data_IF_653404513583
#
_entry.id   IF_653404513583
#
_cell.length_a   1.000
_cell.length_b   1.000
_cell.length_c   1.000
_cell.angle_alpha   90.00
_cell.angle_beta   90.00
_cell.angle_gamma   90.00
#
_symmetry.space_group_name_H-M   'P 1'
#
loop_
_entity.id
_entity.type
_entity.pdbx_description
1 polymer ?
#
# COMPACT_ATOMS: atom_id res chain seq x y z
N UNK A 1 -56.20 30.94 -7.35
CA UNK A 1 -56.08 29.39 -6.66
C UNK A 1 -54.87 29.15 -6.42
N UNK A 2 -54.24 28.65 -5.13
CA UNK A 2 -52.87 28.05 -4.91
C UNK A 2 -53.30 26.54 -5.13
N UNK A 3 -52.24 25.75 -5.64
CA UNK A 3 -52.53 24.26 -5.72
C UNK A 3 -51.88 23.97 -4.49
N UNK A 4 -51.98 22.99 -3.86
CA UNK A 4 -51.40 22.38 -2.95
C UNK A 4 -50.75 21.12 -3.61
N UNK A 5 -49.54 20.95 -3.50
CA UNK A 5 -48.51 19.93 -3.94
C UNK A 5 -48.82 18.78 -3.02
N UNK A 6 -48.92 17.66 -3.73
CA UNK A 6 -49.29 16.71 -2.37
C UNK A 6 -47.98 15.92 -2.49
N UNK A 7 -47.45 15.74 -1.18
CA UNK A 7 -46.47 14.60 -0.67
C UNK A 7 -45.61 13.85 -2.05
N UNK A 8 -47.00 12.77 -2.18
CA UNK A 8 -46.52 11.73 -3.38
C UNK A 8 -46.22 12.30 -4.82
N UNK A 9 -46.59 13.54 -5.00
CA UNK A 9 -46.20 13.56 -6.42
C UNK A 9 -44.87 14.34 -6.10
N UNK A 10 -43.87 15.02 -5.24
CA UNK A 10 -42.85 15.27 -4.63
C UNK A 10 -41.98 13.54 -4.63
N UNK A 11 -42.52 12.84 -4.20
CA UNK A 11 -41.78 11.40 -4.02
C UNK A 11 -41.64 10.88 -5.44
N UNK A 12 -42.23 11.11 -6.30
CA UNK A 12 -42.43 10.27 -7.88
C UNK A 12 -41.87 11.47 -8.46
N UNK A 13 -41.53 12.65 -8.33
CA UNK A 13 -40.84 13.41 -8.77
C UNK A 13 -38.66 13.30 -8.69
N UNK A 14 -38.88 12.62 -7.60
CA UNK A 14 -37.61 12.35 -7.59
C UNK A 14 -36.68 11.32 -7.79
N UNK A 15 -35.62 12.08 -8.99
CA UNK A 15 -34.73 10.93 -9.49
C UNK A 15 -34.61 9.85 -8.72
N UNK A 16 -35.08 8.36 -9.13
CA UNK A 16 -34.66 7.11 -8.56
C UNK A 16 -32.92 6.74 -8.15
N UNK A 17 -32.35 6.59 -7.27
CA UNK A 17 -30.92 6.28 -7.51
C UNK A 17 -31.09 5.06 -8.57
N UNK A 18 -30.27 5.24 -9.35
CA UNK A 18 -29.69 4.15 -10.41
C UNK A 18 -28.53 3.31 -9.55
N UNK A 19 -28.73 2.37 -9.08
CA UNK A 19 -27.90 1.60 -8.88
C UNK A 19 -27.28 1.40 -9.86
N UNK A 20 -26.17 1.72 -10.09
CA UNK A 20 -25.07 1.56 -11.44
C UNK A 20 -24.40 -0.06 -10.44
N UNK A 21 -24.61 -0.79 -11.42
CA UNK A 21 -23.64 -1.61 -11.58
C UNK A 21 -22.53 -1.28 -10.86
N UNK A 22 -22.04 -2.09 -9.79
CA UNK A 22 -20.67 -2.17 -9.06
C UNK A 22 -19.28 -1.76 -10.64
N UNK A 23 -19.38 -1.24 -10.61
CA UNK A 23 -17.63 -0.54 -11.11
C UNK A 23 -16.97 -1.21 -10.37
N UNK A 24 -16.60 -2.34 -10.97
CA UNK A 24 -15.48 -3.15 -10.51
C UNK A 24 -14.26 -2.47 -10.33
N UNK A 25 -13.66 -2.54 -9.19
CA UNK A 25 -12.50 -1.00 -8.93
C UNK A 25 -11.47 -2.53 -8.99
N UNK A 26 -10.85 -1.74 -10.35
CA UNK A 26 -9.96 -2.63 -11.14
C UNK A 26 -8.87 -2.35 -10.46
N UNK A 27 -8.35 -3.35 -9.28
CA UNK A 27 -7.45 -2.57 -8.42
C UNK A 27 -6.49 -2.95 -9.62
N UNK A 28 -5.27 -1.67 -10.24
CA UNK A 28 -4.17 -1.92 -11.00
C UNK A 28 -2.95 -3.11 -10.28
N UNK A 29 -3.29 -4.13 -10.86
CA UNK A 29 -2.13 -5.29 -10.41
C UNK A 29 -1.12 -4.71 -10.05
N UNK A 30 -0.60 -4.32 -8.48
CA UNK A 30 0.12 -3.54 -7.93
C UNK A 30 1.43 -4.80 -8.56
N UNK A 31 2.81 -4.12 -9.18
CA UNK A 31 3.86 -4.70 -8.89
C UNK A 31 4.03 -5.59 -8.33
N UNK A 32 4.16 -6.70 -8.40
CA UNK A 32 4.73 -7.49 -6.64
C UNK A 32 5.77 -7.37 -6.21
N UNK A 33 5.49 -6.43 -5.47
CA UNK A 33 6.68 -6.43 -4.32
C UNK A 33 6.36 -5.01 -3.69
N UNK A 34 7.27 -4.81 -2.38
CA UNK A 34 7.15 -4.25 -1.81
C UNK A 34 8.26 -2.67 -2.65
N UNK A 35 8.15 -1.37 -2.48
CA UNK A 35 9.55 -0.54 -2.46
C UNK A 35 11.07 -1.13 -2.08
N UNK A 36 11.01 -1.55 -0.90
CA UNK A 36 11.96 -1.79 -0.50
C UNK A 36 12.35 -3.20 -0.80
N UNK A 37 11.76 -4.06 -1.46
CA UNK A 37 12.37 -4.85 -2.47
C UNK A 37 13.37 -4.63 -3.43
N UNK A 38 12.83 -3.63 -4.10
CA UNK A 38 13.85 -3.18 -4.99
C UNK A 38 15.44 -3.21 -4.35
N UNK A 39 16.07 -2.78 -3.20
CA UNK A 39 16.68 -2.60 -2.48
C UNK A 39 17.16 -3.91 -1.53
N UNK A 40 16.95 -5.01 -1.40
CA UNK A 40 17.09 -6.21 -1.03
C UNK A 40 18.70 -6.39 -1.14
N UNK A 41 19.20 -7.05 -1.71
CA UNK A 41 20.78 -6.93 -1.98
C UNK A 41 21.24 -5.86 -1.46
N UNK A 42 21.38 -4.85 -1.38
CA UNK A 42 22.36 -3.38 -0.38
C UNK A 42 22.12 -4.06 1.14
N UNK A 43 20.67 -3.96 1.00
CA UNK A 43 19.80 -4.18 2.69
C UNK A 43 20.72 -5.49 3.15
N UNK A 44 20.49 -6.44 2.56
CA UNK A 44 21.42 -7.77 3.26
C UNK A 44 22.55 -7.52 3.24
N UNK A 45 23.70 -7.25 2.30
CA UNK A 45 25.17 -6.95 2.34
C UNK A 45 25.11 -5.43 3.52
N UNK A 46 24.52 -4.73 3.70
CA UNK A 46 24.67 -3.63 4.64
C UNK A 46 24.55 -4.81 6.40
N UNK A 47 23.97 -5.75 5.86
CA UNK A 47 23.44 -6.69 7.28
C UNK A 47 24.11 -7.74 7.89
N UNK A 48 24.64 -8.37 6.59
CA UNK A 48 25.44 -9.35 6.64
C UNK A 48 26.87 -8.99 6.61
N UNK A 49 27.52 -8.38 5.98
CA UNK A 49 28.60 -7.88 5.50
C UNK A 49 29.52 -6.91 6.47
N UNK A 50 28.28 -5.67 6.65
CA UNK A 50 28.62 -4.41 7.01
C UNK A 50 28.69 -4.20 8.79
N UNK A 51 27.09 -5.52 9.38
CA UNK A 51 26.78 -5.64 10.29
C UNK A 51 26.31 -4.56 10.83
N UNK A 52 25.31 -3.81 9.74
CA UNK A 52 24.67 -3.01 10.44
C UNK A 52 23.56 -3.19 11.45
N UNK A 53 22.85 -2.49 12.11
CA UNK A 53 21.97 -2.45 12.74
C UNK A 53 20.65 -2.01 11.95
N UNK A 54 19.72 -2.90 12.44
CA UNK A 54 18.31 -2.08 12.02
C UNK A 54 18.10 -0.97 11.87
N UNK A 55 18.53 0.20 12.91
CA UNK A 55 18.43 1.62 12.89
C UNK A 55 19.47 2.17 12.01
N UNK A 56 20.60 1.78 11.65
CA UNK A 56 21.06 2.16 10.76
C UNK A 56 20.74 2.27 9.27
N UNK A 57 20.55 1.00 9.07
CA UNK A 57 19.70 0.43 8.06
C UNK A 57 18.56 1.39 7.34
N UNK A 58 17.85 1.53 8.71
CA UNK A 58 16.40 2.60 8.40
C UNK A 58 17.11 4.04 8.33
N UNK A 59 17.83 4.29 8.83
CA UNK A 59 18.78 5.90 8.52
C UNK A 59 19.07 5.40 7.32
N UNK A 60 19.89 4.79 6.57
CA UNK A 60 20.38 4.99 4.70
C UNK A 60 19.24 4.99 3.89
N UNK A 61 18.14 4.29 4.16
CA UNK A 61 17.02 3.81 3.39
C UNK A 61 16.28 5.10 3.57
N UNK A 62 16.56 5.80 4.94
CA UNK A 62 15.74 7.05 4.65
C UNK A 62 16.41 8.23 4.25
N UNK A 63 17.82 8.47 4.16
CA UNK A 63 18.19 9.25 3.39
C UNK A 63 18.94 9.73 2.01
N UNK A 64 19.34 7.71 1.85
CA UNK A 64 19.74 7.59 0.26
C UNK A 64 19.00 7.22 -1.00
N UNK A 65 17.99 6.66 -0.24
CA UNK A 65 16.82 6.33 -1.09
C UNK A 65 15.18 6.79 -1.16
N UNK A 66 15.05 7.66 0.03
CA UNK A 66 14.00 8.12 0.20
C UNK A 66 12.49 7.60 0.64
N UNK A 67 13.25 6.18 1.36
CA UNK A 67 12.19 5.16 1.82
C UNK A 67 11.78 5.31 3.48
N UNK A 68 10.41 5.51 3.46
CA UNK A 68 10.58 5.25 5.62
C UNK A 68 9.96 4.27 5.42
N UNK A 69 10.79 3.62 5.97
CA UNK A 69 9.85 2.14 7.19
C UNK A 69 10.01 2.29 8.68
N UNK A 70 9.07 0.78 9.07
CA UNK A 70 8.94 1.07 10.11
C UNK A 70 10.40 -0.27 10.67
N UNK A 71 10.80 -0.08 12.22
CA UNK A 71 12.00 -1.38 12.42
C UNK A 71 11.02 -2.76 12.10
N UNK A 72 10.26 -3.07 12.44
CA UNK A 72 9.52 -4.26 12.69
C UNK A 72 8.99 -4.31 11.17
N UNK A 73 8.57 -3.62 10.48
CA UNK A 73 8.28 -3.79 8.85
C UNK A 73 9.55 -4.54 8.24
N UNK A 74 10.90 -3.61 8.19
CA UNK A 74 12.51 -4.06 7.94
C UNK A 74 12.67 -5.51 8.65
N UNK A 75 12.25 -5.51 9.45
CA UNK A 75 13.13 -7.10 10.18
C UNK A 75 12.20 -7.88 9.79
N UNK A 76 10.73 -7.64 9.39
CA UNK A 76 9.99 -8.71 9.24
C UNK A 76 10.67 -9.14 7.47
N UNK A 77 10.65 -8.11 6.28
CA UNK A 77 11.13 -7.87 5.52
C UNK A 77 12.65 -9.01 5.17
N UNK A 78 13.48 -8.59 6.10
CA UNK A 78 14.75 -8.76 6.24
C UNK A 78 14.76 -10.81 6.21
N UNK A 79 14.24 -11.21 7.55
CA UNK A 79 13.90 -12.48 7.84
C UNK A 79 12.99 -13.07 7.01
N UNK A 80 11.90 -12.59 6.24
CA UNK A 80 11.58 -13.45 4.80
C UNK A 80 12.44 -13.17 3.75
N UNK A 81 13.43 -12.55 3.61
CA UNK A 81 14.35 -13.04 2.27
C UNK A 81 15.71 -13.53 2.51
N UNK A 82 15.81 -13.91 4.00
CA UNK A 82 16.96 -14.86 4.97
C UNK A 82 16.34 -15.98 4.64
N UNK A 83 15.27 -16.40 5.32
CA UNK A 83 13.86 -17.67 4.97
C UNK A 83 13.84 -18.23 3.36
N UNK A 84 13.55 -17.55 2.84
CA UNK A 84 13.45 -18.14 0.87
C UNK A 84 15.16 -18.26 0.67
N UNK A 85 16.25 -17.81 1.06
CA UNK A 85 17.21 -18.70 0.67
C UNK A 85 17.68 -18.10 -0.56
N UNK A 86 18.33 -16.57 -0.59
CA UNK A 86 18.89 -16.37 -1.89
C UNK A 86 20.69 -16.49 -1.18
N UNK A 87 21.11 -17.42 -1.35
CA UNK A 87 22.35 -18.06 -2.13
C UNK A 87 21.67 -18.21 -3.42
N UNK A 88 22.65 -16.99 -4.59
CA UNK A 88 22.82 -17.36 -5.82
C UNK A 88 24.44 -16.41 -5.76
#
# INVERSE_FOLDING_TARGET
MKQEISLEMLIEAMPKPTVSTSSHIHHKSKKKGSIIDHHRCEILILRQNYHCSYGEIIYWLKNEKDIIVSKTALYNRIKHWEGVGVYE
#
